data_IF_575036728246
#
_entry.id   IF_575036728246
#
_cell.length_a   1.000
_cell.length_b   1.000
_cell.length_c   1.000
_cell.angle_alpha   90.00
_cell.angle_beta   90.00
_cell.angle_gamma   90.00
#
_symmetry.space_group_name_H-M   'P 1'
#
loop_
_entity.id
_entity.type
_entity.pdbx_description
1 polymer ?
#
# COMPACT_ATOMS: atom_id res chain seq x y z
N UNK A 1 32.55 53.24 45.54
CA UNK A 1 32.71 52.05 46.16
C UNK A 1 31.83 51.19 44.75
N UNK A 2 32.31 50.51 43.89
CA UNK A 2 31.38 50.07 42.73
C UNK A 2 31.10 48.66 42.66
N UNK A 3 30.15 48.31 43.54
CA UNK A 3 29.05 46.52 42.80
C UNK A 3 28.38 46.87 42.06
N UNK A 4 28.47 45.84 40.62
CA UNK A 4 27.85 45.59 39.34
C UNK A 4 26.21 44.64 39.72
N UNK A 5 25.31 44.14 39.41
CA UNK A 5 24.94 43.49 39.19
C UNK A 5 23.84 43.50 37.99
N UNK A 6 23.60 42.82 37.50
CA UNK A 6 22.30 43.06 35.62
C UNK A 6 20.98 42.57 36.24
N UNK A 7 20.14 43.04 35.50
CA UNK A 7 18.76 43.32 35.12
C UNK A 7 18.48 41.75 34.22
N UNK A 8 17.75 40.82 34.68
CA UNK A 8 17.25 39.73 34.03
C UNK A 8 15.72 39.35 33.80
N UNK A 9 15.96 39.74 32.37
CA UNK A 9 13.78 39.67 31.85
C UNK A 9 14.44 38.42 30.76
N UNK A 10 13.66 37.47 31.24
CA UNK A 10 13.25 36.22 30.25
C UNK A 10 12.42 36.20 29.30
N UNK A 11 12.54 36.33 28.60
CA UNK A 11 11.36 36.35 27.69
C UNK A 11 11.39 34.62 26.34
N UNK A 12 9.74 34.14 27.03
CA UNK A 12 10.70 32.11 26.52
C UNK A 12 9.86 32.54 25.06
N UNK A 13 10.73 31.77 24.30
CA UNK A 13 10.96 32.20 22.81
C UNK A 13 10.00 31.05 22.27
N UNK A 14 9.15 31.38 21.23
CA UNK A 14 8.41 30.44 19.52
C UNK A 14 9.49 30.82 18.57
N UNK A 15 10.46 29.31 18.08
CA UNK A 15 11.18 29.47 17.44
C UNK A 15 10.70 28.53 16.30
N UNK A 16 10.27 28.76 15.14
CA UNK A 16 10.09 27.63 14.23
C UNK A 16 11.65 27.46 13.71
N UNK A 17 12.13 26.11 13.91
CA UNK A 17 13.38 25.11 13.12
C UNK A 17 13.02 25.32 11.79
N UNK A 18 13.16 25.74 11.00
CA UNK A 18 13.60 25.46 9.44
C UNK A 18 14.86 24.80 9.82
N UNK A 19 15.30 23.74 9.40
CA UNK A 19 16.48 22.81 9.11
C UNK A 19 17.54 23.40 7.73
N UNK A 20 18.37 24.38 8.33
CA UNK A 20 19.24 24.89 7.43
C UNK A 20 20.49 23.68 7.48
N UNK A 21 20.98 22.71 6.99
CA UNK A 21 22.03 21.82 6.92
C UNK A 21 23.14 22.20 6.24
N UNK A 22 24.07 22.58 7.03
CA UNK A 22 25.39 22.93 6.44
C UNK A 22 25.89 21.70 6.07
N UNK A 23 26.40 21.83 4.85
CA UNK A 23 27.34 20.95 4.86
C UNK A 23 29.14 20.89 5.05
N UNK A 24 29.79 20.15 5.71
CA UNK A 24 31.77 19.97 4.95
C UNK A 24 31.70 19.29 4.36
N UNK A 25 32.74 20.03 3.86
CA UNK A 25 33.39 19.48 2.41
C UNK A 25 34.81 19.39 2.95
N UNK A 26 35.39 18.63 3.31
CA UNK A 26 36.97 17.80 2.94
C UNK A 26 37.63 17.49 1.55
N UNK A 27 38.81 18.59 1.28
CA UNK A 27 39.31 18.63 0.10
C UNK A 27 40.17 17.36 0.59
N UNK A 28 40.14 16.00 -0.99
CA UNK A 28 40.85 15.15 -1.26
C UNK A 28 42.00 15.82 -1.67
N UNK A 29 43.36 14.87 -2.15
CA UNK A 29 44.75 15.25 -2.41
C UNK A 29 45.15 15.44 -4.51
N UNK A 30 43.27 15.00 -4.56
CA UNK A 30 43.65 15.22 -5.99
C UNK A 30 42.48 16.29 -6.96
N UNK A 31 41.85 17.33 -6.12
CA UNK A 31 41.69 18.28 -6.72
C UNK A 31 39.73 18.17 -7.29
N UNK A 32 39.69 16.71 -6.93
CA UNK A 32 38.13 16.59 -7.37
C UNK A 32 37.09 17.11 -5.98
N UNK A 33 36.47 17.86 -6.49
CA UNK A 33 35.22 18.46 -5.71
C UNK A 33 34.48 16.94 -5.37
N UNK A 34 34.53 15.76 -4.70
CA UNK A 34 33.18 14.91 -5.18
C UNK A 34 32.26 15.97 -3.89
N UNK A 35 31.29 15.97 -4.91
CA UNK A 35 30.15 16.93 -4.39
C UNK A 35 29.46 15.18 -3.93
N UNK A 36 29.48 14.72 -3.18
CA UNK A 36 28.48 14.09 -2.15
C UNK A 36 27.50 14.32 -1.99
N UNK A 37 26.98 14.76 -1.94
CA UNK A 37 25.70 15.58 -1.73
C UNK A 37 25.57 13.79 -1.71
N UNK A 38 25.04 13.75 -0.56
CA UNK A 38 23.68 12.42 0.18
C UNK A 38 22.52 13.38 -0.51
N UNK A 39 22.46 12.18 -1.44
CA UNK A 39 20.78 12.47 -2.02
C UNK A 39 20.53 11.58 -0.75
N UNK A 40 20.23 12.65 0.15
CA UNK A 40 18.65 12.08 1.06
C UNK A 40 17.68 11.79 0.16
N UNK A 41 17.95 10.91 -0.39
CA UNK A 41 16.75 10.45 -1.26
C UNK A 41 15.76 10.90 0.37
N UNK A 42 14.67 11.75 0.07
CA UNK A 42 13.78 11.94 0.45
C UNK A 42 12.77 10.43 0.59
N UNK A 43 12.84 9.94 1.76
CA UNK A 43 12.48 8.76 2.22
C UNK A 43 11.02 9.36 2.32
N UNK A 44 10.20 9.33 1.32
CA UNK A 44 8.55 9.83 1.56
C UNK A 44 8.54 8.40 2.58
N UNK A 45 8.17 9.36 4.13
CA UNK A 45 7.89 8.43 5.01
C UNK A 45 6.45 7.29 4.72
N UNK A 46 6.77 6.48 4.24
CA UNK A 46 5.59 5.48 4.37
C UNK A 46 5.71 4.28 5.11
N UNK A 47 4.11 4.44 5.58
CA UNK A 47 4.00 3.35 6.93
C UNK A 47 4.58 2.05 7.07
N UNK A 48 4.30 1.08 7.74
CA UNK A 48 4.37 -0.27 8.01
C UNK A 48 3.15 -0.96 7.36
N UNK A 49 2.73 -0.37 6.80
CA UNK A 49 1.57 -1.35 6.02
C UNK A 49 2.17 -2.41 4.78
N UNK A 50 0.82 -3.58 5.12
CA UNK A 50 1.70 -4.47 3.93
C UNK A 50 -0.12 -5.05 2.79
N UNK A 51 0.04 -5.09 1.93
CA UNK A 51 -0.57 -6.10 1.28
C UNK A 51 -0.23 -6.99 0.72
N UNK A 52 -0.96 -8.52 1.03
CA UNK A 52 -0.41 -9.64 0.59
C UNK A 52 -1.81 -10.73 0.03
N UNK A 53 -1.84 -10.36 -1.66
CA UNK A 53 -2.30 -11.34 -2.06
C UNK A 53 -1.55 -12.91 -1.97
N UNK A 54 -2.40 -13.57 -1.79
CA UNK A 54 -2.08 -14.97 -1.04
C UNK A 54 -3.05 -16.04 -0.44
N UNK A 55 -2.75 -17.52 -1.10
CA UNK A 55 -3.51 -18.83 -0.66
C UNK A 55 -2.71 -19.83 0.03
N UNK A 56 -2.43 -20.24 0.66
CA UNK A 56 -2.25 -21.98 1.18
C UNK A 56 -2.28 -22.75 -0.28
N UNK A 57 -3.01 -22.89 -1.28
CA UNK A 57 -2.96 -23.38 -2.30
C UNK A 57 -2.29 -22.90 -3.48
N UNK A 58 -1.45 -23.34 -3.72
CA UNK A 58 -1.01 -22.53 -5.20
C UNK A 58 -0.79 -23.57 -6.51
N UNK A 59 -1.35 -24.41 -6.42
CA UNK A 59 -1.65 -25.63 -6.93
C UNK A 59 -2.85 -25.95 -7.67
N UNK A 60 -3.50 -25.46 -8.96
CA UNK A 60 -4.67 -26.10 -9.51
C UNK A 60 -4.43 -26.62 -10.71
N UNK A 61 -6.13 -27.29 -10.92
CA UNK A 61 -6.16 -27.90 -12.72
C UNK A 61 -6.95 -27.06 -13.35
N UNK A 62 -7.15 -27.13 -14.54
CA UNK A 62 -7.86 -26.13 -15.63
C UNK A 62 -9.62 -26.55 -15.49
N UNK A 63 -10.46 -25.80 -15.30
CA UNK A 63 -11.67 -26.07 -14.92
C UNK A 63 -11.81 -25.84 -13.28
N UNK A 64 -10.39 -26.03 -12.63
CA UNK A 64 -11.25 -25.87 -11.05
C UNK A 64 -10.90 -24.37 -10.64
N UNK A 65 -12.11 -23.91 -9.39
CA UNK A 65 -11.80 -22.68 -8.89
C UNK A 65 -10.75 -23.08 -7.66
N UNK A 66 -9.91 -21.71 -7.50
CA UNK A 66 -9.25 -21.31 -6.17
C UNK A 66 -9.51 -20.16 -5.57
N UNK A 67 -9.15 -20.36 -4.24
CA UNK A 67 -10.08 -18.95 -3.37
C UNK A 67 -8.33 -17.85 -3.34
N UNK A 68 -7.98 -17.15 -3.66
CA UNK A 68 -7.30 -16.07 -3.16
C UNK A 68 -7.22 -15.03 -2.16
N UNK A 69 -7.18 -14.80 -0.96
CA UNK A 69 -7.69 -14.05 0.05
C UNK A 69 -6.53 -12.53 -0.21
N UNK A 70 -7.24 -12.10 -0.23
CA UNK A 70 -6.04 -10.40 0.04
C UNK A 70 -6.09 -10.09 1.43
N UNK A 71 -4.94 -9.74 1.90
CA UNK A 71 -4.88 -9.48 3.71
C UNK A 71 -4.11 -8.20 3.45
N UNK A 72 -4.52 -7.44 4.46
CA UNK A 72 -4.11 -5.68 4.75
C UNK A 72 -3.18 -6.22 6.22
N UNK A 73 -1.70 -5.98 6.50
CA UNK A 73 -1.31 -6.07 7.44
C UNK A 73 -1.07 -5.08 7.81
N UNK A 74 -1.27 -3.76 8.99
CA UNK A 74 -1.05 -2.42 9.41
C UNK A 74 -0.55 -2.73 10.60
N UNK A 75 0.18 -3.75 11.11
CA UNK A 75 1.51 -3.77 12.29
C UNK A 75 0.89 -2.53 13.21
N UNK A 76 1.29 -1.57 13.58
CA UNK A 76 0.91 -0.62 14.59
C UNK A 76 -0.33 0.70 14.13
N UNK A 77 -0.06 0.63 12.52
CA UNK A 77 -0.62 1.84 12.04
C UNK A 77 -2.19 1.38 12.33
N UNK A 78 -2.54 2.36 11.65
CA UNK A 78 -4.47 2.94 11.58
C UNK A 78 -4.85 3.33 10.34
N UNK A 79 -5.53 2.79 10.04
CA UNK A 79 -6.00 2.62 8.24
C UNK A 79 -7.51 3.38 8.19
N UNK A 80 -8.01 4.49 7.39
CA UNK A 80 -9.32 4.77 7.16
C UNK A 80 -9.49 5.14 5.56
N UNK A 81 -8.50 4.00 5.07
CA UNK A 81 -8.96 3.87 3.67
C UNK A 81 -7.85 2.81 2.97
N UNK A 82 -8.31 2.22 1.85
CA UNK A 82 -7.46 1.63 1.11
C UNK A 82 -7.54 1.61 -0.82
N UNK A 83 -6.91 1.69 -1.37
CA UNK A 83 -7.02 1.56 -2.37
C UNK A 83 -6.08 0.40 -2.94
N UNK A 84 -6.84 -0.45 -3.97
CA UNK A 84 -6.54 -1.89 -4.48
C UNK A 84 -6.40 -2.06 -5.59
N UNK A 85 -5.55 -2.30 -6.34
CA UNK A 85 -5.10 -2.61 -8.08
C UNK A 85 -4.31 -3.63 -8.02
N UNK A 86 -5.07 -4.52 -8.69
CA UNK A 86 -4.40 -6.22 -8.84
C UNK A 86 -4.53 -6.23 -10.42
N UNK A 87 -3.94 -6.56 -10.65
CA UNK A 87 -3.45 -7.54 -12.25
C UNK A 87 -3.55 -8.77 -12.07
N UNK A 88 -3.96 -9.51 -13.05
CA UNK A 88 -3.83 -11.46 -13.39
C UNK A 88 -4.24 -11.18 -14.63
N UNK A 89 -3.98 -12.81 -15.07
CA UNK A 89 -4.03 -12.78 -16.77
C UNK A 89 -5.19 -13.72 -16.64
N UNK A 90 -6.02 -12.92 -18.12
CA UNK A 90 -7.80 -13.13 -18.69
C UNK A 90 -7.15 -14.78 -18.90
N UNK A 91 -5.66 -14.87 -19.57
CA UNK A 91 -5.91 -16.10 -20.19
C UNK A 91 -5.57 -17.57 -19.57
N UNK A 92 -5.27 -17.52 -18.25
CA UNK A 92 -4.86 -18.77 -17.23
C UNK A 92 -6.08 -18.56 -16.86
N UNK A 93 -6.92 -16.80 -16.37
CA UNK A 93 -7.75 -17.10 -14.91
C UNK A 93 -9.15 -16.22 -15.34
N UNK A 94 -10.38 -17.42 -14.65
CA UNK A 94 -11.69 -16.20 -14.64
C UNK A 94 -11.85 -15.54 -13.70
N UNK A 95 -12.12 -14.27 -13.33
CA UNK A 95 -12.71 -14.31 -12.21
C UNK A 95 -14.00 -14.33 -11.92
N UNK A 96 -14.73 -15.29 -10.82
CA UNK A 96 -15.59 -15.59 -10.20
C UNK A 96 -16.41 -14.35 -10.20
N UNK A 97 -17.40 -13.94 -10.42
CA UNK A 97 -18.55 -13.03 -9.83
C UNK A 97 -19.00 -13.37 -8.70
N UNK A 98 -18.73 -12.07 -7.59
CA UNK A 98 -18.94 -12.79 -6.63
C UNK A 98 -20.86 -12.09 -6.22
N UNK A 99 -20.98 -11.86 -6.96
CA UNK A 99 -22.48 -10.88 -7.06
C UNK A 99 -23.37 -10.78 -8.20
N UNK A 100 -23.85 -11.66 -8.47
CA UNK A 100 -24.50 -11.46 -9.94
C UNK A 100 -25.80 -10.79 -10.28
N UNK A 101 -26.41 -10.63 -9.02
CA UNK A 101 -27.33 -9.55 -8.83
C UNK A 101 -27.07 -7.90 -9.46
N UNK A 102 -25.93 -7.84 -9.10
CA UNK A 102 -24.87 -6.48 -9.90
C UNK A 102 -24.62 -6.50 -11.35
N UNK A 103 -24.97 -5.24 -11.87
CA UNK A 103 -24.01 -5.36 -13.14
C UNK A 103 -22.71 -5.45 -13.49
N UNK A 104 -22.15 -6.29 -14.06
CA UNK A 104 -20.30 -6.32 -14.12
C UNK A 104 -20.02 -7.56 -13.53
N UNK A 105 -18.60 -7.68 -13.27
CA UNK A 105 -18.25 -8.63 -12.12
C UNK A 105 -17.64 -7.75 -11.17
N UNK A 106 -17.61 -8.25 -9.96
CA UNK A 106 -17.14 -7.80 -8.77
C UNK A 106 -16.29 -8.80 -7.62
N UNK A 107 -15.48 -8.36 -6.96
CA UNK A 107 -14.65 -9.26 -6.12
C UNK A 107 -15.30 -9.69 -4.85
N UNK A 108 -15.24 -10.50 -3.68
CA UNK A 108 -15.94 -10.98 -2.61
C UNK A 108 -15.44 -9.95 -1.75
N UNK A 109 -15.88 -8.82 -1.30
CA UNK A 109 -15.11 -8.03 -0.21
C UNK A 109 -15.59 -8.41 1.43
N UNK A 110 -14.75 -8.17 2.10
CA UNK A 110 -15.39 -8.07 3.86
C UNK A 110 -15.35 -6.45 4.30
N UNK A 111 -15.17 -5.76 3.67
CA UNK A 111 -14.96 -4.76 4.36
C UNK A 111 -14.98 -3.77 5.28
N UNK A 112 -13.40 -4.17 6.14
CA UNK A 112 -13.11 -3.80 7.04
C UNK A 112 -13.53 -2.13 7.49
N UNK A 113 -13.49 -1.32 6.51
CA UNK A 113 -13.89 0.38 6.29
C UNK A 113 -15.05 0.46 6.29
N UNK A 114 -16.20 -0.60 5.90
CA UNK A 114 -17.66 -0.32 6.00
C UNK A 114 -18.16 0.28 4.93
N UNK A 115 -17.06 1.32 4.09
CA UNK A 115 -17.65 1.41 2.89
C UNK A 115 -16.98 1.33 2.00
N UNK A 116 -17.38 0.92 0.67
CA UNK A 116 -17.57 0.74 -1.05
C UNK A 116 -17.34 1.40 -1.20
N UNK A 117 -16.50 2.35 -2.05
CA UNK A 117 -16.77 3.20 -3.04
C UNK A 117 -16.10 2.25 -4.25
N UNK A 118 -15.47 1.43 -4.64
CA UNK A 118 -15.22 1.13 -6.27
C UNK A 118 -15.44 -0.50 -5.64
N UNK A 119 -15.64 -1.31 -6.70
CA UNK A 119 -15.30 -2.71 -6.58
C UNK A 119 -16.13 -3.48 -8.35
N UNK A 120 -15.38 -3.16 -8.98
CA UNK A 120 -14.90 -3.60 -10.32
C UNK A 120 -13.71 -4.14 -11.05
N UNK A 121 -14.24 -5.39 -11.96
CA UNK A 121 -13.44 -5.94 -12.63
C UNK A 121 -13.69 -5.88 -14.29
N UNK A 122 -12.24 -5.33 -14.83
CA UNK A 122 -12.30 -5.17 -16.27
C UNK A 122 -11.33 -6.75 -16.65
N UNK A 123 -12.07 -7.54 -17.16
CA UNK A 123 -12.29 -9.24 -17.51
C UNK A 123 -10.93 -9.44 -18.59
N UNK A 124 -11.00 -8.04 -19.89
CA UNK A 124 -10.55 -7.98 -20.50
C UNK A 124 -9.10 -7.79 -21.10
N UNK A 125 -8.66 -7.37 -19.40
CA UNK A 125 -7.27 -6.71 -19.73
C UNK A 125 -6.59 -7.55 -18.26
N UNK A 126 -7.51 -7.95 -17.30
CA UNK A 126 -7.36 -8.74 -16.20
C UNK A 126 -6.73 -7.56 -15.13
N UNK A 127 -7.60 -6.92 -14.86
CA UNK A 127 -7.56 -6.09 -13.94
C UNK A 127 -9.51 -5.46 -13.41
N UNK A 128 -8.86 -5.69 -11.85
CA UNK A 128 -9.15 -5.41 -10.61
C UNK A 128 -9.48 -3.94 -9.94
N UNK A 129 -10.15 -3.21 -9.53
CA UNK A 129 -10.53 -1.88 -8.87
C UNK A 129 -11.25 -2.12 -7.86
N UNK A 130 -10.55 -2.02 -6.41
CA UNK A 130 -11.66 -1.93 -5.29
C UNK A 130 -10.78 -0.78 -4.57
N UNK A 131 -11.80 -0.28 -4.66
CA UNK A 131 -11.79 0.85 -3.08
C UNK A 131 -12.58 1.14 -1.71
N UNK A 132 -11.76 1.85 -0.72
CA UNK A 132 -12.92 1.55 0.56
C UNK A 132 -12.55 2.38 1.35
N UNK A 133 -13.23 3.15 2.45
CA UNK A 133 -13.18 4.13 3.15
C UNK A 133 -13.87 3.81 4.19
N UNK A 134 -13.15 4.48 5.49
CA UNK A 134 -14.09 4.68 6.91
C UNK A 134 -15.35 4.78 6.94
N UNK A 135 -16.21 4.41 7.15
CA UNK A 135 -17.49 4.69 6.94
C UNK A 135 -18.05 5.58 8.42
N UNK A 136 -18.69 6.80 8.14
CA UNK A 136 -18.37 7.96 9.36
C UNK A 136 -19.24 7.51 10.64
N UNK A 137 -18.41 7.23 11.71
CA UNK A 137 -19.14 7.26 13.05
C UNK A 137 -18.14 5.57 13.46
N UNK A 138 -17.12 5.32 12.46
CA UNK A 138 -16.42 3.91 12.93
C UNK A 138 -15.28 4.46 13.59
N UNK A 139 -14.52 3.37 13.87
CA UNK A 139 -13.09 3.22 14.28
C UNK A 139 -12.30 3.60 13.03
N UNK A 140 -10.62 3.81 13.02
CA UNK A 140 -9.76 3.47 12.48
C UNK A 140 -9.51 1.90 12.33
N UNK A 141 -9.08 0.82 11.21
CA UNK A 141 -8.75 0.11 10.92
C UNK A 141 -7.59 -0.58 12.10
N UNK A 142 -7.41 -1.48 12.00
CA UNK A 142 -5.95 -1.60 12.69
C UNK A 142 -5.43 -3.17 12.65
N UNK A 143 -4.37 -3.96 12.66
CA UNK A 143 -3.93 -5.01 13.00
C UNK A 143 -3.99 -5.57 11.72
N UNK A 144 -4.34 -7.12 11.52
CA UNK A 144 -4.46 -7.62 10.22
C UNK A 144 -6.16 -8.61 9.73
N UNK A 145 -6.17 -8.02 8.45
CA UNK A 145 -7.41 -7.90 7.97
C UNK A 145 -6.97 -8.53 6.56
N UNK A 146 -8.60 -9.74 5.95
CA UNK A 146 -8.74 -9.87 5.13
C UNK A 146 -10.03 -8.99 4.51
N UNK A 147 -9.01 -8.10 3.38
CA UNK A 147 -9.46 -7.26 2.77
C UNK A 147 -10.84 -7.72 1.80
N UNK A 148 -10.23 -8.83 0.89
CA UNK A 148 -11.03 -9.23 -0.27
C UNK A 148 -10.55 -10.53 -0.38
N UNK A 149 -11.24 -11.22 -1.03
CA UNK A 149 -11.22 -12.87 -2.01
C UNK A 149 -10.99 -13.25 -2.97
N UNK A 150 -10.64 -13.41 -3.41
CA UNK A 150 -10.57 -13.20 -5.50
C UNK A 150 -10.57 -14.88 -5.83
N UNK A 151 -11.93 -15.34 -6.05
CA UNK A 151 -12.24 -16.52 -6.79
C UNK A 151 -11.89 -16.40 -8.19
N UNK A 152 -10.99 -17.45 -8.77
CA UNK A 152 -10.61 -17.52 -10.04
C UNK A 152 -10.89 -18.89 -10.24
N UNK A 153 -11.34 -18.92 -11.85
CA UNK A 153 -11.56 -20.79 -12.29
C UNK A 153 -9.77 -20.52 -13.25
N UNK A 154 -9.68 -21.37 -13.31
CA UNK A 154 -8.60 -21.76 -13.98
C UNK A 154 -8.91 -22.14 -15.53
N UNK A 155 -8.77 -21.37 -16.06
CA UNK A 155 -8.83 -21.63 -17.99
C UNK A 155 -7.31 -22.52 -18.83
N UNK A 156 -6.32 -22.48 -18.20
CA UNK A 156 -5.16 -22.75 -19.16
C UNK A 156 -4.42 -23.26 -18.33
N UNK A 157 -3.67 -24.63 -18.72
CA UNK A 157 -2.67 -25.00 -18.14
C UNK A 157 -1.51 -24.01 -18.33
N UNK A 158 -0.68 -24.01 -16.87
CA UNK A 158 0.83 -23.45 -17.11
C UNK A 158 0.93 -22.79 -15.65
N UNK A 159 2.16 -21.37 -15.73
CA UNK A 159 1.96 -20.49 -14.36
C UNK A 159 1.54 -19.26 -15.23
N UNK A 160 0.96 -18.42 -13.82
CA UNK A 160 0.37 -17.01 -14.15
C UNK A 160 0.75 -16.57 -12.71
N UNK A 161 1.02 -15.27 -12.39
CA UNK A 161 0.81 -14.48 -11.57
C UNK A 161 -0.54 -13.50 -11.17
N UNK A 162 -1.18 -13.16 -9.88
CA UNK A 162 -1.74 -12.27 -9.23
C UNK A 162 -1.13 -10.92 -8.95
N UNK A 163 -0.81 -10.20 -8.76
CA UNK A 163 0.20 -9.26 -8.97
C UNK A 163 -0.80 -7.78 -7.90
N UNK A 164 -0.35 -7.23 -7.01
CA UNK A 164 -0.67 -5.86 -6.75
C UNK A 164 0.14 -4.88 -7.39
N UNK A 165 -0.74 -3.35 -8.08
CA UNK A 165 0.34 -2.52 -8.93
C UNK A 165 0.29 -1.93 -7.69
N UNK A 166 1.63 -2.01 -7.26
CA UNK A 166 2.78 -1.28 -6.24
C UNK A 166 3.88 -0.69 -6.58
N UNK A 167 4.07 0.63 -6.30
CA UNK A 167 5.14 0.90 -6.62
C UNK A 167 5.41 2.33 -5.30
N UNK A 168 6.88 2.34 -4.62
CA UNK A 168 7.06 2.49 -3.07
C UNK A 168 6.36 4.14 -3.23
N UNK A 169 5.87 4.52 -2.42
CA UNK A 169 5.94 6.07 -2.69
C UNK A 169 4.68 6.50 -3.65
N UNK A 170 4.35 5.89 -4.58
CA UNK A 170 2.97 6.09 -5.69
C UNK A 170 1.81 6.37 -4.76
N UNK A 171 1.01 7.59 -5.28
CA UNK A 171 -0.26 7.62 -4.67
C UNK A 171 -1.59 7.56 -6.03
N UNK A 172 -1.15 6.76 -7.08
CA UNK A 172 -2.10 5.96 -8.07
C UNK A 172 -1.81 4.82 -7.96
N UNK A 173 -1.71 3.65 -7.08
CA UNK A 173 -1.71 2.71 -7.43
C UNK A 173 -2.19 2.05 -6.06
N UNK A 174 -1.88 0.52 -5.70
CA UNK A 174 -2.42 0.15 -4.29
C UNK A 174 -2.03 1.15 -3.16
N UNK A 175 -3.06 1.89 -2.68
CA UNK A 175 -2.00 2.53 -1.53
C UNK A 175 -3.08 2.03 -0.07
N UNK A 176 -2.78 2.36 0.88
CA UNK A 176 -3.20 2.72 1.88
C UNK A 176 -3.20 3.77 3.24
N UNK A 177 -4.35 4.49 3.33
CA UNK A 177 -4.40 5.83 4.04
C UNK A 177 -4.39 6.13 5.31
N UNK A 178 -3.99 6.65 6.37
CA UNK A 178 -4.33 7.12 7.64
C UNK A 178 -5.30 8.30 7.70
N UNK A 179 -5.88 8.53 8.62
CA UNK A 179 -6.76 9.66 8.93
C UNK A 179 -6.32 11.32 8.60
N UNK A 180 -4.98 11.11 8.65
CA UNK A 180 -4.26 12.23 8.03
C UNK A 180 -3.91 12.45 6.40
N UNK A 181 -4.61 11.26 5.59
CA UNK A 181 -4.04 10.92 3.99
C UNK A 181 -2.79 10.33 4.05
N UNK A 182 -1.81 10.39 5.29
CA UNK A 182 -0.97 9.86 4.87
C UNK A 182 -0.91 8.44 3.99
N UNK A 183 0.40 7.94 3.66
CA UNK A 183 0.21 6.48 2.94
C UNK A 183 0.62 5.68 3.62
N UNK A 184 0.45 4.43 3.81
CA UNK A 184 1.47 3.61 5.01
C UNK A 184 1.40 2.07 4.49
N UNK A 185 1.20 2.32 3.41
CA UNK A 185 1.59 0.91 2.00
C UNK A 185 3.16 1.20 1.86
N UNK A 186 3.89 0.00 2.63
CA UNK A 186 5.43 -0.08 2.47
C UNK A 186 5.74 -1.09 1.27
N UNK A 187 5.06 -2.34 1.27
CA UNK A 187 5.00 -3.54 0.68
C UNK A 187 3.66 -3.77 0.28
N UNK A 188 4.03 -4.41 -1.10
CA UNK A 188 2.72 -5.46 -1.70
C UNK A 188 3.46 -6.72 -2.58
N UNK A 189 2.97 -7.87 -2.16
CA UNK A 189 3.47 -9.09 -2.70
C UNK A 189 1.89 -9.60 -3.26
N UNK A 190 2.38 -10.61 -4.38
CA UNK A 190 1.23 -11.16 -5.17
C UNK A 190 1.40 -13.10 -5.10
N UNK A 191 0.72 -13.06 -5.74
CA UNK A 191 1.36 -15.06 -5.70
C UNK A 191 1.23 -15.47 -7.08
N UNK A 192 2.44 -16.35 -7.22
CA UNK A 192 2.18 -17.08 -8.24
C UNK A 192 1.33 -18.61 -8.40
N UNK A 193 0.55 -18.80 -9.14
CA UNK A 193 -0.65 -19.83 -9.13
C UNK A 193 -0.05 -20.72 -10.46
N UNK A 194 0.17 -22.30 -9.77
CA UNK A 194 0.28 -23.34 -11.20
C UNK A 194 -0.65 -24.13 -11.63
N UNK A 195 -1.05 -24.71 -12.59
CA UNK A 195 -2.27 -24.59 -13.39
C UNK A 195 -1.92 -25.98 -13.85
N UNK A 196 -2.38 -26.88 -13.60
CA UNK A 196 -2.08 -28.52 -14.35
C UNK A 196 -3.46 -28.71 -15.16
N UNK A 197 -3.15 -29.75 -16.07
CA UNK A 197 -4.39 -30.39 -16.73
C UNK A 197 -5.22 -31.01 -15.51
#
# INVERSE_FOLDING_TARGET
>A
MLRQFKLGLTLAGLAIVGALTFGVATKNSNGILNNSRSVVSADVPVGNAAIQVGSNKILTQVGQTISVPVTLELGQERAVGLDLFINYDPTYLTLVDADTAKEGIQIKTSSPFGLEVVNSVNPAIGQINYSSVMAAGSSPVSGTQVVATLEFKAELAGQTNILPKFKLGSTTDTNVANANGRDLLSRASGIAIVINQ
#
